data_IF_747447201233
#
_entry.id   IF_747447201233
#
_cell.length_a   1.000
_cell.length_b   1.000
_cell.length_c   1.000
_cell.angle_alpha   90.00
_cell.angle_beta   90.00
_cell.angle_gamma   90.00
#
_symmetry.space_group_name_H-M   'P 1'
#
loop_
_entity.id
_entity.type
_entity.pdbx_description
1 polymer ?
#
# COMPACT_ATOMS: atom_id res chain seq x y z
N UNK A 1 -13.96 -2.41 -17.87
CA UNK A 1 -13.29 -3.69 -16.03
C UNK A 1 -14.09 -4.05 -15.50
N UNK A 2 -14.67 -4.57 -14.97
CA UNK A 2 -15.19 -4.88 -13.91
C UNK A 2 -14.01 -5.07 -12.58
N UNK A 3 -14.20 -4.29 -11.94
CA UNK A 3 -12.93 -3.98 -10.48
C UNK A 3 -12.29 -5.06 -10.44
N UNK A 4 -12.76 -6.12 -9.86
CA UNK A 4 -12.37 -7.13 -9.55
C UNK A 4 -11.50 -8.37 -10.39
N UNK A 5 -11.54 -7.78 -11.78
CA UNK A 5 -10.79 -8.38 -12.99
C UNK A 5 -9.64 -7.85 -12.82
N UNK A 6 -9.31 -6.68 -12.38
CA UNK A 6 -8.40 -5.54 -12.72
C UNK A 6 -7.85 -6.13 -11.19
N UNK A 7 -7.91 -6.25 -9.48
CA UNK A 7 -7.52 -6.74 -8.51
C UNK A 7 -6.85 -7.89 -8.85
N UNK A 8 -7.70 -8.72 -9.58
CA UNK A 8 -6.86 -10.41 -9.65
C UNK A 8 -5.95 -9.92 -10.51
N UNK A 9 -5.68 -9.35 -11.58
CA UNK A 9 -4.39 -8.93 -12.70
C UNK A 9 -3.49 -8.30 -12.18
N UNK A 10 -3.28 -7.44 -10.93
CA UNK A 10 -2.22 -6.78 -10.01
C UNK A 10 -1.86 -7.68 -9.08
N UNK A 11 -3.01 -8.09 -8.69
CA UNK A 11 -2.33 -9.00 -7.57
C UNK A 11 -1.32 -10.15 -8.34
N UNK A 12 -1.94 -11.04 -9.25
CA UNK A 12 -1.18 -11.61 -10.43
C UNK A 12 0.27 -11.53 -10.89
N UNK A 13 0.60 -10.22 -11.35
CA UNK A 13 1.09 -9.41 -11.60
C UNK A 13 2.36 -9.38 -10.48
N UNK A 14 2.22 -8.94 -9.25
CA UNK A 14 3.04 -9.31 -7.83
C UNK A 14 3.36 -10.54 -8.07
N UNK A 15 2.22 -11.66 -7.53
CA UNK A 15 3.29 -12.91 -7.86
C UNK A 15 4.42 -13.02 -8.72
N UNK A 16 4.04 -12.89 -10.38
CA UNK A 16 4.62 -13.56 -11.08
C UNK A 16 6.57 -12.78 -11.15
N UNK A 17 6.42 -11.16 -10.74
CA UNK A 17 7.69 -10.46 -10.74
C UNK A 17 8.11 -11.08 -9.02
N UNK A 18 7.81 -11.55 -8.59
CA UNK A 18 8.33 -12.50 -7.57
C UNK A 18 8.59 -13.54 -7.15
N UNK A 19 8.33 -14.34 -7.98
CA UNK A 19 9.23 -15.52 -8.15
C UNK A 19 10.18 -14.91 -9.80
N UNK A 20 9.87 -14.02 -10.22
CA UNK A 20 11.28 -13.26 -11.11
C UNK A 20 12.30 -12.67 -10.66
N UNK A 21 13.33 -12.82 -10.10
CA UNK A 21 14.14 -11.68 -9.55
C UNK A 21 14.77 -11.14 -10.54
N UNK A 22 15.20 -11.55 -11.42
CA UNK A 22 15.65 -10.77 -12.67
C UNK A 22 15.37 -9.83 -13.17
N UNK A 23 13.44 -9.68 -12.82
CA UNK A 23 12.82 -8.96 -13.43
C UNK A 23 11.90 -9.41 -14.87
N UNK A 24 11.06 -9.48 -15.59
CA UNK A 24 10.77 -9.55 -16.60
C UNK A 24 10.37 -8.65 -17.73
N UNK A 25 10.11 -8.88 -18.80
CA UNK A 25 9.75 -7.93 -19.87
C UNK A 25 8.11 -7.67 -19.90
N UNK A 26 7.55 -6.46 -20.19
CA UNK A 26 6.44 -6.43 -20.26
C UNK A 26 5.78 -7.54 -20.87
N UNK A 27 6.01 -7.48 -22.06
CA UNK A 27 5.90 -8.83 -23.22
C UNK A 27 5.83 -10.00 -22.56
N UNK A 28 6.71 -10.55 -21.86
CA UNK A 28 6.97 -12.10 -21.08
C UNK A 28 6.01 -11.74 -19.73
N UNK A 29 5.90 -10.73 -18.97
CA UNK A 29 4.27 -10.72 -18.23
C UNK A 29 2.54 -10.79 -18.66
N UNK A 30 2.89 -10.19 -19.89
CA UNK A 30 1.53 -10.41 -20.77
C UNK A 30 1.14 -11.55 -21.19
N UNK A 31 1.88 -12.37 -21.80
CA UNK A 31 2.19 -13.62 -21.68
C UNK A 31 2.05 -14.49 -20.55
N UNK A 32 2.24 -14.26 -19.80
CA UNK A 32 2.12 -15.43 -18.59
C UNK A 32 1.10 -15.09 -17.92
N UNK A 33 0.43 -13.54 -18.13
CA UNK A 33 -0.94 -13.40 -17.33
C UNK A 33 -2.08 -13.89 -18.51
N UNK A 34 -1.71 -13.75 -19.83
CA UNK A 34 -2.73 -14.35 -20.87
C UNK A 34 -2.93 -15.74 -20.50
N UNK A 35 -1.77 -16.63 -20.25
CA UNK A 35 -1.69 -18.19 -19.50
C UNK A 35 -2.14 -18.59 -18.37
N UNK A 36 -2.37 -17.32 -17.37
CA UNK A 36 -3.19 -17.39 -16.05
C UNK A 36 -4.68 -17.03 -16.39
N UNK A 37 -5.51 -16.78 -17.91
CA UNK A 37 -6.69 -16.77 -18.18
C UNK A 37 -6.82 -14.72 -18.11
N UNK A 38 -5.52 -14.18 -18.07
CA UNK A 38 -5.81 -12.48 -18.16
C UNK A 38 -5.75 -12.28 -19.41
N UNK A 39 -6.38 -12.02 -20.06
CA UNK A 39 -6.47 -11.68 -21.72
C UNK A 39 -6.46 -10.18 -21.66
N UNK A 40 -4.76 -9.38 -21.64
CA UNK A 40 -4.53 -8.54 -21.78
C UNK A 40 -3.17 -7.88 -22.66
N UNK A 41 -3.06 -6.64 -23.54
CA UNK A 41 -2.46 -6.48 -23.91
C UNK A 41 -1.25 -6.13 -23.45
N UNK A 42 0.50 -6.24 -23.81
CA UNK A 42 0.92 -5.02 -23.19
C UNK A 42 0.58 -3.61 -23.03
N UNK A 43 0.09 -2.95 -23.63
CA UNK A 43 -0.20 -1.62 -22.49
C UNK A 43 -1.34 -1.81 -21.64
N UNK A 44 -1.72 -2.29 -21.61
CA UNK A 44 -2.71 -2.89 -19.95
C UNK A 44 -1.19 -2.93 -18.95
N UNK A 45 -0.67 -3.83 -19.40
CA UNK A 45 0.43 -4.55 -18.17
C UNK A 45 1.32 -3.42 -18.01
N UNK A 46 1.58 -2.68 -18.93
CA UNK A 46 2.73 -1.18 -18.43
C UNK A 46 1.62 -0.20 -17.66
N UNK A 47 0.55 0.03 -18.09
CA UNK A 47 -0.32 0.73 -17.32
C UNK A 47 -0.39 0.45 -15.62
N UNK A 48 -0.65 -0.81 -15.43
CA UNK A 48 -0.52 -1.63 -14.00
C UNK A 48 -0.01 -1.61 -13.63
N UNK A 49 1.87 -2.19 -14.10
CA UNK A 49 3.38 -1.62 -13.87
C UNK A 49 3.34 -0.14 -13.10
N UNK A 50 3.13 0.85 -13.83
CA UNK A 50 2.63 2.42 -13.32
C UNK A 50 2.05 2.61 -12.31
N UNK A 51 0.78 1.82 -12.28
CA UNK A 51 -0.22 2.50 -11.28
C UNK A 51 0.41 1.43 -9.69
N UNK A 52 1.22 0.41 -9.79
CA UNK A 52 1.61 -0.37 -8.66
C UNK A 52 3.38 0.92 -7.97
N UNK A 53 3.40 1.07 -9.14
CA UNK A 53 4.61 1.95 -8.63
C UNK A 53 3.95 2.93 -8.32
N UNK A 54 3.22 4.07 -8.68
CA UNK A 54 2.46 5.31 -8.09
C UNK A 54 1.75 4.70 -6.66
N UNK A 55 1.07 3.63 -6.30
CA UNK A 55 0.65 2.95 -5.38
C UNK A 55 2.06 2.53 -4.66
N UNK A 56 3.27 2.94 -4.75
CA UNK A 56 4.41 2.97 -4.06
C UNK A 56 5.21 1.21 -3.36
N UNK A 57 4.79 0.61 -4.82
CA UNK A 57 4.84 -0.68 -4.64
C UNK A 57 6.47 -0.82 -5.19
N UNK A 58 7.37 -1.38 -4.60
CA UNK A 58 9.12 -1.47 -4.99
C UNK A 58 9.42 -1.61 -6.44
N UNK A 59 8.76 -1.45 -7.26
CA UNK A 59 9.19 -2.06 -8.55
C UNK A 59 10.14 -1.17 -9.11
N UNK A 60 10.95 -1.46 -9.90
CA UNK A 60 11.90 -0.92 -10.73
C UNK A 60 12.11 -1.51 -12.08
N UNK A 61 12.38 -0.40 -12.96
CA UNK A 61 12.85 -1.24 -14.42
C UNK A 61 15.03 -0.37 -14.37
N UNK A 62 14.75 -1.89 -15.01
CA UNK A 62 15.82 -1.95 -15.60
C UNK A 62 16.18 -2.08 -17.01
N UNK A 63 17.04 -0.80 -17.30
CA UNK A 63 17.25 -1.33 -18.77
C UNK A 63 18.32 -2.39 -19.07
N UNK A 64 18.03 -3.09 -20.25
CA UNK A 64 19.38 -4.02 -20.58
C UNK A 64 20.21 -3.83 -21.66
N UNK A 65 21.65 -4.12 -21.12
CA UNK A 65 22.47 -4.92 -21.66
C UNK A 65 21.59 -6.36 -22.69
N UNK A 66 22.04 -6.31 -23.92
CA UNK A 66 22.05 -7.14 -25.04
C UNK A 66 20.62 -7.49 -25.83
N UNK A 67 19.16 -6.97 -25.18
CA UNK A 67 18.10 -6.87 -25.91
C UNK A 67 17.27 -5.70 -25.54
N UNK A 68 18.38 -4.54 -25.48
CA UNK A 68 17.38 -3.61 -25.83
C UNK A 68 16.32 -3.25 -25.14
N UNK A 69 15.18 -4.11 -24.06
CA UNK A 69 13.80 -4.37 -23.58
C UNK A 69 13.62 -4.31 -22.47
N UNK A 70 13.03 -3.08 -21.74
CA UNK A 70 12.87 -2.60 -20.28
C UNK A 70 12.63 -3.65 -19.64
N UNK A 71 13.04 -4.25 -18.56
CA UNK A 71 12.63 -5.24 -17.47
C UNK A 71 12.84 -4.87 -16.66
N UNK A 72 11.28 -5.50 -15.90
CA UNK A 72 10.40 -4.66 -14.28
C UNK A 72 10.40 -5.72 -13.47
N UNK A 73 11.02 -5.69 -12.45
CA UNK A 73 11.56 -6.41 -10.62
C UNK A 73 10.77 -5.64 -9.86
N UNK A 74 10.31 -6.81 -9.12
CA UNK A 74 10.17 -6.28 -7.30
C UNK A 74 11.29 -6.29 -6.52
N UNK A 75 11.99 -4.89 -5.82
CA UNK A 75 12.37 -5.52 -5.22
C UNK A 75 12.33 -6.16 -3.88
N UNK A 76 13.16 -7.32 -3.45
CA UNK A 76 12.82 -8.19 -2.14
C UNK A 76 13.18 -7.35 -0.98
N UNK A 77 14.59 -6.86 -0.78
CA UNK A 77 14.91 -6.54 -0.25
C UNK A 77 14.34 -4.39 -0.17
N UNK A 78 13.37 -4.01 -0.07
CA UNK A 78 13.18 -2.60 0.05
C UNK A 78 12.87 -2.20 1.17
N UNK A 79 13.79 -1.72 2.13
CA UNK A 79 13.57 -0.89 3.18
C UNK A 79 12.25 0.10 2.75
N UNK A 80 11.55 -0.30 3.81
CA UNK A 80 10.15 0.27 3.34
C UNK A 80 11.00 2.09 3.92
N UNK A 81 11.12 2.83 2.45
CA UNK A 81 11.42 4.02 3.26
C UNK A 81 10.33 4.92 2.26
N UNK A 82 8.92 4.34 1.96
CA UNK A 82 7.92 5.02 2.43
C UNK A 82 6.67 4.43 3.28
N UNK A 83 6.80 4.96 3.98
CA UNK A 83 5.96 4.38 4.91
C UNK A 83 4.50 5.03 4.11
N UNK A 84 4.35 4.40 3.13
CA UNK A 84 2.66 4.98 2.38
C UNK A 84 1.88 5.16 3.65
N UNK A 85 1.47 6.69 3.57
CA UNK A 85 0.42 6.93 4.58
C UNK A 85 -1.08 6.37 4.34
N UNK A 86 -0.61 5.10 4.90
CA UNK A 86 -2.34 4.48 5.29
C UNK A 86 -2.78 5.42 5.57
N UNK A 87 -4.52 5.53 5.04
CA UNK A 87 -5.52 6.23 5.23
C UNK A 87 -6.38 5.87 5.80
N UNK A 88 -7.15 6.62 6.99
CA UNK A 88 -7.75 5.99 7.98
C UNK A 88 -8.66 4.60 7.36
N UNK A 89 -9.40 5.01 6.09
CA UNK A 89 -10.13 4.03 5.52
C UNK A 89 -9.22 2.90 5.24
N UNK A 90 -7.82 3.27 4.84
CA UNK A 90 -7.59 1.56 4.55
C UNK A 90 -6.74 0.74 5.82
N UNK A 91 -6.78 1.83 7.11
CA UNK A 91 -6.07 1.10 8.40
C UNK A 91 -7.74 0.50 9.36
N UNK A 92 -8.58 0.60 8.86
CA UNK A 92 -10.30 0.57 9.10
C UNK A 92 -10.22 -1.31 8.21
N UNK A 93 -9.99 -1.15 7.55
CA UNK A 93 -9.97 -2.19 6.31
C UNK A 93 -9.06 -3.23 6.51
N UNK A 94 -8.10 -2.79 7.08
CA UNK A 94 -6.54 -3.41 7.76
C UNK A 94 -7.38 -4.10 9.17
N UNK A 95 -8.31 -3.59 9.70
CA UNK A 95 -8.01 -3.67 11.05
C UNK A 95 -9.59 -5.13 10.90
N UNK A 96 -10.48 -4.42 10.30
CA UNK A 96 -11.50 -5.74 9.87
C UNK A 96 -10.58 -7.22 9.42
N UNK A 97 -9.82 -6.85 8.16
CA UNK A 97 -9.30 -8.51 7.88
C UNK A 97 -8.52 -8.71 8.69
N UNK A 98 -7.82 -7.88 9.47
CA UNK A 98 -6.59 -8.80 11.14
C UNK A 98 -7.82 -9.30 12.02
N UNK A 99 -8.87 -8.94 12.09
CA UNK A 99 -9.95 -9.08 13.07
C UNK A 99 -10.63 -10.59 12.38
N UNK A 100 -10.77 -10.60 11.26
CA UNK A 100 -11.58 -11.38 10.39
C UNK A 100 -10.62 -13.20 10.66
N UNK A 101 -9.29 -12.52 10.40
CA UNK A 101 -8.08 -13.74 10.02
C UNK A 101 -7.83 -14.15 11.71
N UNK A 102 -7.78 -13.50 12.48
CA UNK A 102 -8.16 -13.69 14.05
C UNK A 102 -8.87 -14.83 14.29
N UNK A 103 -10.12 -14.53 14.26
CA UNK A 103 -11.62 -15.71 14.32
C UNK A 103 -11.34 -16.50 13.27
N UNK A 104 -10.64 -16.55 12.57
CA UNK A 104 -10.09 -17.80 11.60
C UNK A 104 -8.93 -18.44 11.73
N UNK A 105 -8.33 -18.34 12.45
CA UNK A 105 -6.79 -19.05 12.52
C UNK A 105 -6.66 -19.87 14.28
N UNK A 106 -6.35 -21.14 14.02
CA UNK A 106 -6.51 -21.77 15.76
C UNK A 106 -5.70 -21.02 16.49
N UNK A 107 -5.87 -21.42 17.80
CA UNK A 107 -5.62 -20.61 19.13
C UNK A 107 -4.06 -20.56 19.11
N UNK A 108 -2.80 -20.56 18.71
CA UNK A 108 -1.58 -20.86 18.57
C UNK A 108 -1.07 -19.38 18.21
N UNK A 109 -1.71 -18.43 17.73
CA UNK A 109 -1.02 -16.90 17.29
C UNK A 109 -2.11 -15.75 17.52
N UNK A 110 -3.18 -16.27 17.67
CA UNK A 110 -4.40 -15.72 18.11
C UNK A 110 -3.18 -14.41 19.20
N UNK A 111 -2.81 -14.28 20.37
CA UNK A 111 -1.79 -13.57 21.02
C UNK A 111 -1.24 -12.41 20.44
N UNK A 112 -0.23 -13.36 19.73
CA UNK A 112 0.30 -12.18 19.00
C UNK A 112 0.13 -11.21 17.78
N UNK A 113 -0.85 -11.34 17.45
CA UNK A 113 -1.95 -10.39 16.43
C UNK A 113 -2.99 -9.44 17.46
N UNK A 114 -3.33 -10.46 18.69
CA UNK A 114 -3.82 -9.18 19.44
C UNK A 114 -3.22 -8.30 20.06
N UNK A 115 -2.04 -8.82 20.14
CA UNK A 115 -0.46 -7.48 20.74
C UNK A 115 -0.93 -6.58 19.41
N UNK A 116 -0.74 -7.08 18.41
CA UNK A 116 -0.50 -6.24 16.83
C UNK A 116 -1.38 -5.32 17.09
N UNK A 117 -2.81 -5.64 16.91
CA UNK A 117 -3.97 -5.02 17.06
C UNK A 117 -3.81 -3.55 18.01
N UNK A 118 -4.05 -4.51 19.53
CA UNK A 118 -3.48 -3.14 20.30
C UNK A 118 -2.52 -2.33 20.02
N UNK A 119 -1.50 -2.64 19.89
CA UNK A 119 -0.50 -1.45 19.52
C UNK A 119 -1.21 -0.41 18.49
N UNK A 120 -1.47 -0.81 16.85
CA UNK A 120 -2.20 -0.31 15.87
C UNK A 120 -3.43 0.53 16.66
N UNK A 121 -4.34 0.24 17.43
CA UNK A 121 -5.06 1.27 17.98
C UNK A 121 -4.75 2.23 19.07
N UNK A 122 -3.56 1.43 20.06
CA UNK A 122 -2.93 2.85 20.45
C UNK A 122 -2.14 4.10 19.59
N UNK A 123 -1.49 3.14 18.22
CA UNK A 123 -0.95 4.23 17.38
C UNK A 123 -1.91 5.44 16.54
N UNK A 124 -3.53 4.98 16.41
CA UNK A 124 -4.70 5.67 16.03
C UNK A 124 -4.79 6.91 17.40
N UNK A 125 -4.80 6.13 18.26
CA UNK A 125 -5.42 7.50 19.66
C UNK A 125 -4.18 8.23 19.87
N UNK A 126 -2.80 8.19 19.57
CA UNK A 126 -1.70 8.89 19.93
C UNK A 126 -1.73 9.61 18.61
N UNK A 127 -2.50 9.83 16.76
CA UNK A 127 -2.91 10.30 16.56
C UNK A 127 -4.11 11.25 16.19
N UNK A 128 -4.68 10.95 17.25
CA UNK A 128 -5.97 11.26 17.39
C UNK A 128 -5.66 12.95 18.39
N UNK A 129 -5.32 12.69 19.57
CA UNK A 129 -4.85 13.12 20.39
C UNK A 129 -3.94 14.25 19.77
N UNK A 130 -3.32 14.55 19.28
CA UNK A 130 -2.77 15.62 18.71
C UNK A 130 -3.42 16.74 18.21
N UNK A 131 -4.65 16.43 17.65
CA UNK A 131 -5.75 17.30 16.55
C UNK A 131 -7.06 17.74 18.20
N UNK A 132 -7.02 16.97 19.32
CA UNK A 132 -7.46 17.91 20.14
C UNK A 132 -7.08 18.49 21.16
N UNK A 133 -5.95 18.99 20.74
CA UNK A 133 -4.90 20.28 21.62
C UNK A 133 -5.11 21.55 21.23
N UNK A 134 -5.75 21.89 20.21
CA UNK A 134 -6.07 22.77 19.74
C UNK A 134 -7.20 24.12 19.30
N UNK A 135 -7.95 23.79 20.46
CA UNK A 135 -8.74 24.93 20.69
C UNK A 135 -9.23 25.16 22.17
N UNK A 136 -8.10 25.59 23.27
CA UNK A 136 -8.81 26.25 24.04
C UNK A 136 -8.68 28.03 24.18
N UNK A 137 -9.93 28.29 24.82
CA UNK A 137 -10.96 29.15 24.32
C UNK A 137 -10.10 30.49 24.86
N UNK A 138 -10.07 31.74 24.89
CA UNK A 138 -10.73 32.66 25.97
C UNK A 138 -9.21 33.45 26.34
N UNK A 139 -9.16 34.72 25.59
CA UNK A 139 -8.37 35.69 26.00
C UNK A 139 -9.16 37.09 25.49
N UNK A 140 -10.41 37.23 25.94
CA UNK A 140 -10.80 38.89 25.58
C UNK A 140 -10.22 39.57 26.88
N UNK A 141 -9.44 40.34 26.02
CA UNK A 141 -8.84 41.62 26.67
C UNK A 141 -9.22 42.90 26.15
N UNK A 142 -10.45 43.35 27.30
CA UNK A 142 -11.18 44.72 26.85
C UNK A 142 -10.07 45.73 27.73
N UNK A 143 -10.51 46.72 27.56
CA UNK A 143 -9.75 48.24 28.08
C UNK A 143 -8.60 48.24 28.32
N UNK A 144 -7.60 49.45 27.91
CA UNK A 144 -8.21 50.83 27.97
C UNK A 144 -7.58 51.57 27.17
N UNK A 145 -8.19 52.35 26.10
CA UNK A 145 -7.72 53.26 25.46
C UNK A 145 -7.65 54.50 26.55
N UNK A 146 -6.91 55.28 26.84
CA UNK A 146 -6.72 56.65 27.92
C UNK A 146 -5.63 57.42 26.18
N UNK A 147 -6.11 57.92 25.76
CA UNK A 147 -6.67 59.85 25.58
C UNK A 147 -5.74 60.52 26.85
N UNK A 148 -4.65 61.04 26.37
CA UNK A 148 -4.08 62.34 26.51
C UNK A 148 -2.61 62.24 26.13
#
# INVERSE_FOLDING_TARGET
>A
MARNKQISRIYNILIILEYAPHGLTVKALCNRLNSRGHEVGVRTVYRDLLALQAAGFPLSEHGTDADNATRWSLARKSKITQVGAITQGEMIVLNDILLALINHRDDRRKEEIKSLAAKMVSQMNMAKGTLSGGLDEGRICSGNIKAL
#
